data_IF_415543578112
#
_entry.id   IF_415543578112
#
_cell.length_a   1.000
_cell.length_b   1.000
_cell.length_c   1.000
_cell.angle_alpha   90.00
_cell.angle_beta   90.00
_cell.angle_gamma   90.00
#
_symmetry.space_group_name_H-M   'P 1'
#
loop_
_entity.id
_entity.type
_entity.pdbx_description
1 polymer ?
#
# COMPACT_ATOMS: atom_id res chain seq x y z
N UNK A 1 -4.20 -52.40 33.47
CA UNK A 1 -4.15 -51.33 34.50
C UNK A 1 -4.56 -49.88 33.83
N UNK A 2 -6.05 -49.91 35.11
CA UNK A 2 -7.11 -49.14 34.50
C UNK A 2 -6.28 -47.34 34.85
N UNK A 3 -6.12 -46.63 34.01
CA UNK A 3 -5.32 -45.36 34.11
C UNK A 3 -6.54 -44.49 34.19
N UNK A 4 -6.97 -43.87 35.65
CA UNK A 4 -7.78 -43.26 35.80
C UNK A 4 -7.56 -41.77 35.36
N UNK A 5 -7.56 -41.37 34.40
CA UNK A 5 -7.36 -39.60 33.16
C UNK A 5 -8.55 -39.01 33.93
N UNK A 6 -7.72 -37.80 34.97
CA UNK A 6 -9.05 -37.08 35.14
C UNK A 6 -9.44 -36.27 34.00
N UNK A 7 -10.48 -35.45 34.10
CA UNK A 7 -10.91 -34.32 33.37
C UNK A 7 -9.86 -33.25 33.05
N UNK A 8 -9.16 -32.81 33.83
CA UNK A 8 -8.15 -31.86 33.58
C UNK A 8 -7.06 -31.91 32.76
N UNK A 9 -6.86 -33.65 32.82
CA UNK A 9 -5.54 -33.83 31.95
C UNK A 9 -5.72 -34.17 30.76
N UNK A 10 -7.20 -34.72 30.37
CA UNK A 10 -7.52 -35.12 29.01
C UNK A 10 -7.84 -33.66 28.20
N UNK A 11 -7.62 -32.32 28.92
CA UNK A 11 -7.84 -31.30 28.26
C UNK A 11 -6.64 -30.72 27.95
N UNK A 12 -5.52 -31.21 28.89
CA UNK A 12 -4.03 -30.90 28.92
C UNK A 12 -3.48 -31.31 27.65
N UNK A 13 -3.81 -32.86 27.49
CA UNK A 13 -3.75 -33.83 26.50
C UNK A 13 -4.09 -32.72 25.43
N UNK A 14 -5.34 -32.74 25.31
CA UNK A 14 -5.66 -32.51 24.06
C UNK A 14 -5.34 -31.18 23.54
N UNK A 15 -4.85 -30.07 23.97
CA UNK A 15 -4.35 -29.20 23.84
C UNK A 15 -2.77 -29.26 23.51
N UNK A 16 -2.06 -30.03 23.96
CA UNK A 16 -0.60 -30.26 23.22
C UNK A 16 -0.71 -30.75 22.06
N UNK A 17 -1.85 -32.00 21.94
CA UNK A 17 -2.13 -32.13 20.31
C UNK A 17 -1.77 -31.50 19.59
N UNK A 18 -2.94 -30.61 19.63
CA UNK A 18 -3.37 -29.40 19.04
C UNK A 18 -2.52 -28.47 18.76
N UNK A 19 -1.82 -28.06 18.93
CA UNK A 19 -0.78 -27.42 19.39
C UNK A 19 0.64 -28.02 18.54
N UNK A 20 1.15 -29.20 18.89
CA UNK A 20 1.82 -30.59 17.88
C UNK A 20 1.38 -29.81 16.46
N UNK A 21 0.03 -30.39 16.29
CA UNK A 21 -0.81 -30.56 15.14
C UNK A 21 -0.38 -29.22 14.42
N UNK A 22 -0.09 -27.99 14.93
CA UNK A 22 -0.71 -26.65 14.25
C UNK A 22 1.01 -26.45 13.93
N UNK A 23 1.90 -26.70 14.57
CA UNK A 23 3.27 -26.42 14.24
C UNK A 23 3.66 -27.72 12.96
N UNK A 24 3.03 -29.06 13.01
CA UNK A 24 3.21 -29.60 12.02
C UNK A 24 2.63 -29.40 10.70
N UNK A 25 1.64 -28.61 10.92
CA UNK A 25 0.77 -27.93 9.71
C UNK A 25 1.32 -26.75 9.10
N UNK A 26 1.92 -25.93 10.07
CA UNK A 26 2.87 -24.38 9.61
C UNK A 26 4.38 -25.44 8.54
N UNK A 27 4.64 -26.32 9.42
CA UNK A 27 6.19 -26.90 9.07
C UNK A 27 5.78 -27.15 7.52
N UNK A 28 4.61 -27.86 7.31
CA UNK A 28 4.09 -28.93 6.13
C UNK A 28 3.93 -28.20 5.08
N UNK A 29 3.06 -26.93 5.59
CA UNK A 29 3.04 -25.93 4.37
C UNK A 29 4.40 -24.95 4.16
N UNK A 30 5.15 -24.46 4.79
CA UNK A 30 5.70 -23.70 4.93
C UNK A 30 6.89 -24.56 3.68
N UNK A 31 7.46 -25.82 4.32
CA UNK A 31 8.49 -26.82 3.60
C UNK A 31 7.56 -27.15 1.84
N UNK A 32 6.15 -27.26 2.21
CA UNK A 32 6.02 -27.53 1.15
C UNK A 32 5.61 -26.34 -0.21
N UNK A 33 6.15 -25.39 0.13
CA UNK A 33 5.86 -24.07 -0.61
C UNK A 33 6.85 -24.03 -1.47
N UNK A 34 7.78 -24.05 -0.99
CA UNK A 34 9.35 -23.87 -1.64
C UNK A 34 9.43 -25.09 -3.24
N UNK A 35 8.33 -25.58 -3.43
CA UNK A 35 8.74 -26.65 -4.65
C UNK A 35 7.25 -26.60 -5.54
N UNK A 36 6.64 -25.17 -5.68
CA UNK A 36 6.63 -24.40 -6.99
C UNK A 36 5.96 -23.21 -7.24
N UNK A 37 6.79 -22.50 -6.67
CA UNK A 37 7.55 -21.05 -7.00
C UNK A 37 8.22 -21.57 -8.07
N UNK A 38 9.49 -22.29 -8.32
CA UNK A 38 10.53 -22.91 -8.73
C UNK A 38 10.31 -22.72 -10.14
N UNK A 39 9.62 -22.67 -11.42
CA UNK A 39 9.51 -22.83 -12.64
C UNK A 39 9.06 -22.23 -13.52
N UNK A 40 9.07 -21.13 -13.16
CA UNK A 40 9.02 -19.81 -14.35
C UNK A 40 10.01 -18.55 -13.40
N UNK A 41 11.11 -18.84 -13.20
CA UNK A 41 12.08 -17.65 -13.22
C UNK A 41 13.40 -18.44 -13.96
N UNK A 42 13.69 -17.78 -14.94
CA UNK A 42 14.72 -17.70 -15.53
C UNK A 42 15.92 -17.17 -14.23
N UNK A 43 16.62 -18.16 -14.20
CA UNK A 43 18.33 -17.95 -13.46
C UNK A 43 18.58 -16.38 -13.89
N UNK A 44 18.46 -15.40 -12.40
CA UNK A 44 18.71 -14.29 -12.47
C UNK A 44 20.02 -14.68 -11.22
N UNK A 45 21.10 -15.29 -11.45
CA UNK A 45 22.15 -15.04 -10.74
C UNK A 45 22.30 -13.42 -10.56
N UNK A 46 22.04 -13.24 -9.05
CA UNK A 46 22.26 -11.67 -8.39
C UNK A 46 22.88 -12.04 -7.43
N UNK A 47 24.40 -12.10 -7.63
CA UNK A 47 25.00 -11.49 -6.45
C UNK A 47 24.65 -9.92 -5.98
N UNK A 48 24.17 -9.61 -4.72
CA UNK A 48 23.82 -8.62 -4.44
C UNK A 48 24.87 -7.18 -4.22
N UNK A 49 25.68 -6.97 -5.65
CA UNK A 49 26.75 -6.03 -5.66
C UNK A 49 25.68 -5.59 -5.73
N UNK A 50 26.00 -3.84 -4.35
CA UNK A 50 26.18 -2.33 -4.35
C UNK A 50 26.18 -2.13 -5.57
N UNK A 51 25.58 -1.79 -6.65
CA UNK A 51 26.35 -1.02 -7.94
C UNK A 51 25.38 0.45 -7.39
N UNK A 52 26.19 1.29 -6.98
CA UNK A 52 25.78 2.82 -6.93
C UNK A 52 27.21 3.17 -8.25
N UNK A 53 26.25 3.17 -9.61
CA UNK A 53 27.03 4.32 -10.44
C UNK A 53 27.52 3.60 -11.77
N UNK A 54 26.27 2.46 -12.48
CA UNK A 54 26.55 2.08 -13.56
C UNK A 54 25.06 2.32 -14.05
N UNK A 55 25.12 4.09 -15.22
CA UNK A 55 23.62 3.91 -15.86
C UNK A 55 23.53 2.73 -17.14
N UNK A 56 22.54 2.07 -16.65
CA UNK A 56 22.09 1.18 -17.47
C UNK A 56 20.96 1.76 -18.54
N UNK A 57 21.31 1.67 -19.72
CA UNK A 57 20.43 2.22 -20.71
C UNK A 57 19.02 1.78 -20.59
N UNK A 58 18.10 1.81 -19.64
CA UNK A 58 16.89 1.31 -19.66
C UNK A 58 16.12 1.96 -20.99
N UNK A 59 15.21 1.18 -22.04
CA UNK A 59 14.22 2.04 -22.46
C UNK A 59 13.57 3.20 -22.25
N UNK A 60 13.34 4.17 -22.44
CA UNK A 60 12.65 5.06 -22.33
C UNK A 60 11.35 5.22 -21.47
N UNK A 61 10.43 4.03 -22.03
CA UNK A 61 9.04 3.78 -21.58
C UNK A 61 9.18 2.80 -19.93
N UNK A 62 10.14 1.80 -19.92
CA UNK A 62 10.40 1.36 -18.60
C UNK A 62 10.92 2.46 -17.63
N UNK A 63 11.21 3.45 -18.13
CA UNK A 63 12.09 4.35 -16.83
C UNK A 63 10.85 5.31 -16.60
N UNK A 64 9.85 5.48 -17.13
CA UNK A 64 8.79 6.36 -16.70
C UNK A 64 7.76 5.40 -15.85
N UNK A 65 7.57 3.92 -16.30
CA UNK A 65 7.08 3.00 -15.36
C UNK A 65 7.40 3.03 -13.83
N UNK A 66 8.46 3.11 -14.13
CA UNK A 66 9.02 2.56 -12.44
C UNK A 66 9.34 3.86 -11.75
N UNK A 67 9.36 4.76 -12.56
CA UNK A 67 8.96 6.39 -11.61
C UNK A 67 7.45 6.29 -10.77
N UNK A 68 6.66 5.90 -11.76
CA UNK A 68 5.46 6.05 -11.01
C UNK A 68 4.89 5.10 -10.36
N UNK A 69 5.76 3.82 -10.28
CA UNK A 69 5.51 2.51 -9.01
C UNK A 69 6.40 3.28 -8.06
N UNK A 70 7.86 3.49 -8.27
CA UNK A 70 8.30 4.27 -7.34
C UNK A 70 7.91 5.50 -6.20
N UNK A 71 7.36 6.43 -6.99
CA UNK A 71 6.38 7.18 -5.96
C UNK A 71 5.60 6.95 -5.31
N UNK A 72 4.56 6.02 -6.40
CA UNK A 72 3.52 5.41 -5.48
C UNK A 72 3.85 4.82 -3.99
N UNK A 73 4.94 4.02 -4.10
CA UNK A 73 5.67 2.82 -2.90
C UNK A 73 6.02 4.09 -2.22
N UNK A 74 6.31 5.29 -2.59
CA UNK A 74 7.14 6.48 -1.55
C UNK A 74 6.40 6.56 -0.37
N UNK A 75 5.22 7.21 -1.31
CA UNK A 75 3.98 7.73 -0.73
C UNK A 75 3.32 6.96 0.18
N UNK A 76 3.12 5.70 0.09
CA UNK A 76 2.72 4.66 0.70
C UNK A 76 3.04 4.56 1.88
N UNK A 77 4.65 4.21 1.89
CA UNK A 77 5.74 4.29 2.89
C UNK A 77 5.16 5.59 3.80
N UNK A 78 5.32 6.88 3.17
CA UNK A 78 5.30 7.68 3.85
C UNK A 78 3.79 7.94 4.85
N UNK A 79 2.59 7.37 4.23
CA UNK A 79 1.34 7.02 4.82
C UNK A 79 1.04 6.39 5.99
N UNK A 80 2.29 5.27 5.49
CA UNK A 80 2.31 3.56 6.42
C UNK A 80 3.19 4.26 8.26
N UNK A 81 3.78 4.82 7.64
CA UNK A 81 4.70 5.19 9.12
C UNK A 81 4.07 6.52 9.05
N UNK A 82 3.55 7.58 8.88
CA UNK A 82 2.59 8.39 9.67
C UNK A 82 1.31 7.70 10.71
N UNK A 83 0.40 6.53 9.55
CA UNK A 83 0.09 6.25 10.48
C UNK A 83 0.14 5.66 11.65
N UNK A 84 1.60 4.53 11.54
CA UNK A 84 1.75 3.92 12.56
C UNK A 84 2.62 5.08 13.63
N UNK A 85 3.06 6.54 13.77
CA UNK A 85 3.22 7.31 14.55
C UNK A 85 1.77 7.77 15.69
N UNK A 86 0.70 7.81 14.48
CA UNK A 86 -0.46 8.60 15.17
C UNK A 86 -1.29 7.48 16.02
N UNK A 87 -0.96 6.09 15.71
CA UNK A 87 -1.55 4.94 16.46
C UNK A 87 -0.26 4.80 17.50
N UNK A 88 0.77 5.07 17.69
CA UNK A 88 1.74 5.24 18.97
C UNK A 88 1.61 6.22 19.43
N UNK A 89 1.08 7.02 18.89
CA UNK A 89 0.86 9.00 20.31
C UNK A 89 -0.43 8.33 20.60
N UNK A 90 -1.64 7.84 19.73
CA UNK A 90 -2.94 7.38 20.64
C UNK A 90 -3.17 6.55 21.48
N UNK A 91 -2.26 5.48 21.67
CA UNK A 91 -2.13 4.60 23.12
C UNK A 91 -0.85 5.00 23.69
N UNK A 92 -0.41 6.07 23.73
CA UNK A 92 0.31 7.24 25.05
C UNK A 92 -0.69 8.00 25.71
N UNK A 93 -1.73 8.34 24.91
CA UNK A 93 -2.61 9.22 25.91
C UNK A 93 -3.70 8.70 26.54
N UNK A 94 -4.16 9.35 27.41
CA UNK A 94 -5.81 8.71 28.34
C UNK A 94 -6.87 7.84 27.14
N UNK A 95 -7.48 7.31 27.58
CA UNK A 95 -9.10 7.00 26.46
C UNK A 95 -9.60 8.07 26.95
N UNK A 96 -10.30 8.53 25.41
CA UNK A 96 -11.69 9.66 25.32
C UNK A 96 -10.99 10.77 26.36
N UNK A 97 -9.85 11.16 25.92
CA UNK A 97 -9.23 12.48 26.27
C UNK A 97 -9.52 13.09 25.02
N UNK A 98 -9.40 14.82 24.98
CA UNK A 98 -9.56 15.64 23.96
C UNK A 98 -8.65 15.59 22.80
N UNK A 99 -7.11 14.58 23.66
CA UNK A 99 -5.98 14.73 22.55
C UNK A 99 -6.17 13.29 22.02
N UNK A 100 -6.71 12.30 22.12
CA UNK A 100 -7.04 11.23 21.98
C UNK A 100 -8.26 11.20 20.80
N UNK A 101 -9.01 12.31 20.80
CA UNK A 101 -10.12 12.49 19.80
C UNK A 101 -9.54 13.11 18.60
N UNK A 102 -8.91 14.03 18.90
CA UNK A 102 -7.59 14.80 18.02
C UNK A 102 -6.92 13.75 16.92
N UNK A 103 -6.44 12.89 17.89
CA UNK A 103 -5.39 11.81 16.95
C UNK A 103 -5.88 11.22 16.48
N UNK A 104 -7.23 10.66 16.84
CA UNK A 104 -8.50 9.76 15.86
C UNK A 104 -9.16 10.71 15.15
N UNK A 105 -8.89 11.83 15.22
CA UNK A 105 -9.43 12.70 14.10
C UNK A 105 -8.86 12.85 12.82
N UNK A 106 -7.04 12.90 13.29
CA UNK A 106 -6.36 12.93 12.43
C UNK A 106 -5.97 11.42 11.76
N UNK A 107 -5.97 10.69 12.30
CA UNK A 107 -6.16 9.20 11.59
C UNK A 107 -7.38 9.33 10.49
N UNK A 108 -8.34 9.52 10.90
CA UNK A 108 -9.57 9.19 9.89
C UNK A 108 -9.15 10.46 8.33
N UNK A 109 -8.56 11.31 8.90
CA UNK A 109 -8.59 12.37 7.61
C UNK A 109 -7.41 11.63 6.64
N UNK A 110 -6.39 11.14 7.10
CA UNK A 110 -5.71 10.38 6.57
C UNK A 110 -5.73 9.51 5.86
N UNK A 111 -6.62 8.40 6.54
CA UNK A 111 -7.20 7.22 5.61
C UNK A 111 -8.13 7.38 4.69
N UNK A 112 -9.10 8.20 4.85
CA UNK A 112 -9.92 9.33 3.96
C UNK A 112 -9.10 9.48 2.83
N UNK A 113 -8.01 10.71 2.95
CA UNK A 113 -7.14 10.76 2.09
C UNK A 113 -6.86 9.95 1.45
N UNK A 114 -5.69 9.24 2.20
CA UNK A 114 -5.05 7.89 0.90
C UNK A 114 -6.59 7.18 0.44
N UNK A 115 -7.64 6.80 0.25
CA UNK A 115 -8.18 6.65 -0.50
C UNK A 115 -8.78 7.27 -0.99
N UNK A 116 -9.17 8.61 -1.05
CA UNK A 116 -9.42 9.53 -2.21
C UNK A 116 -8.66 9.55 -3.59
N UNK A 117 -7.03 9.99 -2.97
CA UNK A 117 -6.32 9.64 -3.81
C UNK A 117 -5.99 8.21 -4.64
N UNK A 118 -5.84 7.52 -4.08
CA UNK A 118 -6.07 5.82 -4.36
C UNK A 118 -7.89 5.97 -6.08
N UNK A 119 -8.70 6.48 -5.20
CA UNK A 119 -10.08 5.94 -6.14
C UNK A 119 -9.58 7.35 -7.14
N UNK A 120 -9.22 8.89 -7.14
CA UNK A 120 -8.61 9.01 -8.52
C UNK A 120 -8.08 8.95 -9.07
N UNK A 121 -6.78 8.09 -8.77
CA UNK A 121 -6.20 7.49 -9.48
C UNK A 121 -6.28 6.78 -10.49
N UNK A 122 -6.95 5.35 -9.69
CA UNK A 122 -7.53 4.59 -10.77
C UNK A 122 -8.89 5.29 -12.08
N UNK A 123 -9.50 5.94 -11.55
CA UNK A 123 -10.53 6.78 -12.54
C UNK A 123 -9.30 7.22 -13.55
N UNK A 124 -8.84 8.27 -12.91
CA UNK A 124 -7.81 8.90 -14.12
C UNK A 124 -7.18 7.53 -15.08
N UNK A 125 -6.67 7.13 -14.16
CA UNK A 125 -5.96 5.92 -15.01
C UNK A 125 -6.88 4.84 -16.35
N UNK A 126 -7.66 4.76 -15.46
CA UNK A 126 -8.62 3.99 -16.90
C UNK A 126 -9.41 5.14 -17.16
N UNK A 127 -9.38 6.14 -17.31
CA UNK A 127 -9.96 7.44 -18.64
C UNK A 127 -8.76 7.67 -19.32
N UNK A 128 -7.90 7.88 -19.30
CA UNK A 128 -6.88 8.15 -19.57
C UNK A 128 -5.78 6.95 -20.36
N UNK A 129 -6.03 6.02 -19.68
CA UNK A 129 -5.61 4.71 -20.41
C UNK A 129 -3.63 4.48 -20.26
N UNK A 130 -3.49 5.38 -18.95
CA UNK A 130 -1.96 5.63 -19.03
C UNK A 130 -1.80 5.55 -16.87
N UNK A 131 -1.07 5.06 -16.40
CA UNK A 131 -0.29 5.70 -15.04
C UNK A 131 -0.48 7.07 -14.77
N UNK A 132 -0.93 7.55 -13.33
CA UNK A 132 -1.40 8.66 -12.43
C UNK A 132 -0.89 8.99 -11.85
N UNK A 133 -0.21 9.75 -10.36
CA UNK A 133 -0.34 9.72 -9.30
C UNK A 133 -1.14 11.30 -8.99
N UNK A 134 -1.91 11.01 -7.82
CA UNK A 134 -2.89 12.34 -7.65
C UNK A 134 -2.19 12.29 -6.30
N UNK A 135 -2.21 14.01 -5.76
CA UNK A 135 -1.78 14.05 -4.09
C UNK A 135 -2.90 15.12 -4.16
N UNK A 136 -3.59 14.99 -2.91
CA UNK A 136 -4.43 15.53 -2.56
C UNK A 136 -4.51 16.15 -1.23
N UNK A 137 -4.45 17.82 -1.23
CA UNK A 137 -3.94 18.33 0.00
C UNK A 137 -5.27 19.66 -0.17
N UNK A 138 -5.05 19.71 1.59
CA UNK A 138 -6.21 20.82 2.25
C UNK A 138 -7.31 21.68 1.17
N UNK A 139 -7.33 21.06 -0.12
CA UNK A 139 -8.24 22.10 -0.99
C UNK A 139 -7.22 22.02 -1.91
N UNK A 140 -6.73 21.77 -2.46
CA UNK A 140 -5.69 21.39 -4.26
C UNK A 140 -5.27 20.17 -4.17
N UNK A 141 -5.56 19.56 -5.58
CA UNK A 141 -5.02 18.74 -6.13
C UNK A 141 -4.16 18.81 -6.82
N UNK A 142 -3.26 17.70 -7.00
CA UNK A 142 -1.65 17.79 -8.15
C UNK A 142 -1.77 16.22 -8.90
N UNK A 143 -2.18 16.18 -9.94
CA UNK A 143 -2.17 15.39 -10.47
C UNK A 143 -1.05 15.51 -11.74
N UNK A 144 -0.15 14.17 -11.43
CA UNK A 144 0.69 13.94 -12.42
C UNK A 144 0.44 12.39 -13.37
N UNK A 145 0.75 12.90 -14.58
CA UNK A 145 0.34 12.30 -15.53
C UNK A 145 1.51 11.33 -16.64
N UNK A 146 1.47 10.44 -17.36
CA UNK A 146 2.65 10.00 -17.91
C UNK A 146 2.85 10.91 -19.67
N UNK A 147 3.95 11.27 -19.66
CA UNK A 147 4.45 12.37 -20.72
C UNK A 147 3.95 11.79 -21.90
N UNK A 148 3.56 12.93 -22.75
CA UNK A 148 2.07 12.54 -24.21
C UNK A 148 0.89 12.07 -23.77
N UNK A 149 0.41 11.95 -22.46
CA UNK A 149 -1.00 11.10 -22.13
C UNK A 149 -1.58 12.60 -22.17
N UNK A 150 -1.33 14.11 -22.32
CA UNK A 150 -2.08 14.89 -21.77
C UNK A 150 -1.88 15.88 -23.07
N UNK A 151 -3.49 16.14 -23.44
CA UNK A 151 -3.89 16.83 -23.96
C UNK A 151 -5.39 17.14 -23.50
N UNK A 152 -6.26 18.18 -24.25
CA UNK A 152 -7.45 19.51 -23.74
C UNK A 152 -8.56 18.26 -23.65
N UNK A 153 -9.15 17.34 -24.08
CA UNK A 153 -9.71 16.36 -23.51
C UNK A 153 -9.30 15.65 -22.39
N UNK A 154 -7.78 15.19 -22.50
CA UNK A 154 -7.72 14.32 -21.15
C UNK A 154 -7.77 15.62 -19.99
N UNK A 155 -7.38 17.07 -20.31
CA UNK A 155 -7.58 17.73 -19.10
C UNK A 155 -8.95 17.80 -18.77
N UNK A 156 -9.92 17.99 -19.53
CA UNK A 156 -10.98 17.98 -19.41
C UNK A 156 -12.18 16.62 -18.25
N UNK A 157 -11.29 15.39 -18.85
CA UNK A 157 -11.69 14.15 -17.92
C UNK A 157 -11.16 14.22 -16.87
N UNK A 158 -10.22 14.63 -16.58
CA UNK A 158 -9.04 14.94 -14.97
C UNK A 158 -10.07 16.10 -14.25
N UNK A 159 -10.07 17.00 -14.97
CA UNK A 159 -10.81 18.06 -14.17
C UNK A 159 -12.65 17.48 -13.42
N UNK A 160 -13.28 17.10 -14.62
CA UNK A 160 -14.49 16.38 -14.24
C UNK A 160 -14.13 15.19 -13.33
N UNK A 161 -13.09 14.18 -13.18
CA UNK A 161 -13.00 13.70 -12.07
C UNK A 161 -12.94 14.07 -10.70
N UNK A 162 -12.62 15.05 -10.54
CA UNK A 162 -11.74 15.60 -9.71
C UNK A 162 -12.80 16.60 -8.96
N UNK A 163 -13.50 17.00 -9.65
CA UNK A 163 -14.80 17.91 -9.35
C UNK A 163 -15.62 16.98 -8.58
N UNK A 164 -16.35 15.90 -9.45
CA UNK A 164 -16.76 14.60 -9.49
C UNK A 164 -16.57 13.87 -7.70
N UNK A 165 -15.72 13.75 -7.40
CA UNK A 165 -14.96 12.75 -6.03
C UNK A 165 -14.57 14.30 -5.22
N UNK A 166 -14.64 14.96 -4.98
CA UNK A 166 -13.86 16.25 -4.24
C UNK A 166 -14.70 17.55 -4.42
N UNK A 167 -14.28 18.05 -3.63
CA UNK A 167 -14.51 19.54 -3.20
C UNK A 167 -13.86 20.48 -3.73
N UNK A 168 -12.92 19.86 -4.33
CA UNK A 168 -11.68 20.65 -5.10
C UNK A 168 -12.52 21.58 -6.27
N UNK A 169 -12.20 23.25 -6.04
CA UNK A 169 -12.70 23.98 -7.22
C UNK A 169 -11.20 23.71 -8.32
N UNK A 170 -11.94 24.15 -9.51
CA UNK A 170 -10.95 23.55 -10.78
C UNK A 170 -9.60 24.46 -10.72
N UNK A 171 -9.97 25.70 -9.89
CA UNK A 171 -8.24 26.83 -9.89
C UNK A 171 -7.41 26.17 -8.86
N UNK A 172 -7.90 25.39 -8.19
CA UNK A 172 -6.82 24.81 -7.26
C UNK A 172 -6.50 22.97 -7.71
N UNK A 173 -6.82 22.64 -9.18
CA UNK A 173 -6.24 21.78 -9.82
C UNK A 173 -4.99 21.85 -10.26
N UNK A 174 -4.13 21.19 -10.59
CA UNK A 174 -2.76 21.32 -11.29
C UNK A 174 -2.56 20.22 -11.78
N UNK A 175 -2.43 19.82 -13.10
CA UNK A 175 -2.27 18.76 -13.83
C UNK A 175 -0.72 18.95 -14.59
N UNK A 176 -0.06 17.86 -14.30
CA UNK A 176 1.04 17.88 -15.15
C UNK A 176 1.70 17.01 -15.70
N UNK A 177 2.87 16.60 -16.54
CA UNK A 177 3.51 15.42 -16.85
C UNK A 177 4.79 15.26 -16.81
N UNK A 178 5.29 14.40 -16.58
CA UNK A 178 6.18 13.63 -16.05
C UNK A 178 6.86 12.07 -16.94
#
# INVERSE_FOLDING_TARGET
MNVIIKKRQLLVAALTVALGAAVLVNWYFTNSGDKKLADNTETINGEYVQNLGEAKYVNAEGKQADYFAETQLKREKAHDESLEELNKSLTAVPSGSEEAQAITASITALTDKKKLEADVEALVSAKLGSACIAVINDGEAEIVVKKGSLNDDAVLKVMEIIESNTDIPASNVKITES
#
